data_IF_395482157864
#
_entry.id   IF_395482157864
#
_cell.length_a   1.000
_cell.length_b   1.000
_cell.length_c   1.000
_cell.angle_alpha   90.00
_cell.angle_beta   90.00
_cell.angle_gamma   90.00
#
_symmetry.space_group_name_H-M   'P 1'
#
loop_
_entity.id
_entity.type
_entity.pdbx_description
1 polymer ?
#
# COMPACT_ATOMS: atom_id res chain seq x y z
N UNK A 1 6.24 27.52 41.29
CA UNK A 1 5.13 26.96 40.91
C UNK A 1 5.39 25.50 41.00
N UNK A 2 4.70 24.82 41.83
CA UNK A 2 5.07 23.39 42.24
C UNK A 2 5.74 22.64 40.66
N UNK A 3 6.74 21.52 40.65
CA UNK A 3 7.14 20.77 39.38
C UNK A 3 5.75 19.84 39.37
N UNK A 4 4.82 19.70 39.49
CA UNK A 4 4.27 18.87 39.24
C UNK A 4 2.93 19.69 38.43
N UNK A 5 3.02 20.58 38.92
CA UNK A 5 1.85 21.50 38.37
C UNK A 5 2.76 22.40 37.30
N UNK A 6 3.29 22.51 37.16
CA UNK A 6 4.35 22.68 35.64
C UNK A 6 4.17 22.00 34.64
N UNK A 7 4.31 20.43 34.87
CA UNK A 7 4.66 19.33 34.00
C UNK A 7 3.54 18.71 33.07
N UNK A 8 2.39 19.07 34.47
CA UNK A 8 0.60 19.02 34.36
C UNK A 8 0.43 19.80 32.89
N UNK A 9 0.54 21.42 33.22
CA UNK A 9 0.60 22.50 31.84
C UNK A 9 1.04 21.80 30.77
N UNK A 10 2.53 21.30 30.43
CA UNK A 10 3.19 20.93 29.68
C UNK A 10 2.81 19.86 28.97
N UNK A 11 1.72 18.74 29.79
CA UNK A 11 1.18 17.84 28.82
C UNK A 11 -0.05 18.28 28.20
N UNK A 12 -0.65 19.77 28.45
CA UNK A 12 -1.67 20.41 28.54
C UNK A 12 -1.73 20.66 26.73
N UNK A 13 -0.29 21.64 26.60
CA UNK A 13 0.43 22.10 25.62
C UNK A 13 0.54 21.28 24.29
N UNK A 14 1.25 20.05 24.70
CA UNK A 14 1.92 18.80 23.81
C UNK A 14 0.49 18.01 23.22
N UNK A 15 -0.90 18.12 23.97
CA UNK A 15 -2.47 17.73 23.95
C UNK A 15 -2.82 18.50 22.92
N UNK A 16 -2.83 20.10 22.87
CA UNK A 16 -3.01 21.21 22.11
C UNK A 16 -2.47 21.51 20.91
N UNK A 17 -1.35 20.27 20.49
CA UNK A 17 -0.72 20.20 19.45
C UNK A 17 0.70 21.63 19.36
N UNK A 18 0.70 22.11 20.17
CA UNK A 18 1.58 23.29 20.09
C UNK A 18 3.45 22.50 20.28
N UNK A 19 4.30 23.33 19.92
CA UNK A 19 5.28 23.03 19.39
C UNK A 19 6.61 22.83 20.62
N UNK A 20 7.51 22.16 20.95
CA UNK A 20 8.00 21.62 22.18
C UNK A 20 9.03 23.09 21.94
N UNK A 21 9.69 23.57 20.87
CA UNK A 21 10.07 25.04 20.75
C UNK A 21 9.70 26.12 21.62
N UNK A 22 7.96 26.47 20.99
CA UNK A 22 6.95 26.88 22.02
C UNK A 22 6.42 27.04 23.22
N UNK A 23 6.66 25.69 23.99
CA UNK A 23 6.43 25.06 25.14
C UNK A 23 7.75 25.59 25.98
N UNK A 24 8.37 25.09 25.16
CA UNK A 24 10.28 25.52 26.04
C UNK A 24 10.51 27.09 26.01
N UNK A 25 10.04 27.90 24.91
CA UNK A 25 10.19 29.59 25.30
C UNK A 25 9.20 30.02 26.64
N UNK A 26 8.33 29.46 26.90
CA UNK A 26 7.48 29.68 27.64
C UNK A 26 7.50 29.20 29.41
N UNK A 27 8.01 27.99 29.46
CA UNK A 27 8.33 27.23 30.26
C UNK A 27 9.48 27.68 30.95
N UNK A 28 10.55 27.91 30.19
CA UNK A 28 12.20 27.98 30.15
C UNK A 28 13.07 26.66 30.01
N UNK A 29 12.53 26.10 29.47
CA UNK A 29 12.75 24.39 29.46
C UNK A 29 13.22 24.06 27.72
N UNK A 30 14.32 23.19 27.61
CA UNK A 30 14.78 22.98 26.57
C UNK A 30 13.55 22.08 25.73
N UNK A 31 14.01 22.11 24.83
CA UNK A 31 12.70 21.09 23.41
C UNK A 31 13.15 19.44 24.02
N UNK A 32 14.78 19.44 24.31
CA UNK A 32 15.08 18.15 24.82
C UNK A 32 14.08 17.86 25.99
N UNK A 33 14.52 18.58 27.19
CA UNK A 33 13.37 18.72 28.29
C UNK A 33 12.53 18.28 28.40
N UNK A 34 11.64 19.21 27.43
CA UNK A 34 10.18 18.50 27.12
C UNK A 34 9.96 17.34 27.03
N UNK A 35 11.29 16.78 26.11
CA UNK A 35 10.80 15.49 25.36
C UNK A 35 10.89 14.57 26.44
N UNK A 36 11.95 14.65 27.39
CA UNK A 36 12.10 13.60 28.48
C UNK A 36 11.07 13.84 29.41
N UNK A 37 10.61 15.16 29.81
CA UNK A 37 9.35 14.90 30.67
C UNK A 37 8.20 13.86 30.10
N UNK A 38 8.25 14.09 28.97
CA UNK A 38 7.03 13.57 28.18
C UNK A 38 6.93 12.39 28.09
N UNK A 39 8.03 11.59 28.05
CA UNK A 39 8.51 10.26 27.89
C UNK A 39 8.60 9.59 29.13
N UNK A 40 8.70 10.21 29.97
CA UNK A 40 8.87 9.94 31.35
C UNK A 40 7.67 9.72 32.09
N UNK A 41 7.13 10.99 32.19
CA UNK A 41 5.58 10.80 32.56
C UNK A 41 4.21 11.33 31.72
N UNK A 42 4.28 10.76 30.99
CA UNK A 42 3.60 11.18 30.02
C UNK A 42 3.31 10.31 28.70
N UNK A 43 3.82 8.78 28.81
CA UNK A 43 4.16 8.09 28.04
C UNK A 43 2.78 7.64 26.62
N UNK A 44 1.68 8.01 27.19
CA UNK A 44 0.67 7.60 26.63
C UNK A 44 0.47 8.90 25.54
N UNK A 45 0.94 9.87 25.20
CA UNK A 45 0.64 11.00 24.83
C UNK A 45 1.73 10.63 23.37
N UNK A 46 2.96 9.72 23.62
CA UNK A 46 3.72 9.45 22.23
C UNK A 46 3.06 8.44 21.44
N UNK A 47 2.10 7.56 21.44
CA UNK A 47 1.81 6.76 20.97
C UNK A 47 0.41 7.11 19.77
N UNK A 48 0.06 8.60 20.37
CA UNK A 48 -1.14 9.44 19.25
C UNK A 48 -0.29 9.74 18.30
N UNK A 49 0.70 10.28 17.95
CA UNK A 49 1.52 10.81 16.57
C UNK A 49 2.27 10.14 15.87
N UNK A 50 1.75 8.99 16.32
CA UNK A 50 2.58 7.77 14.92
C UNK A 50 1.59 7.59 13.84
N UNK A 51 0.27 7.47 14.02
CA UNK A 51 -0.57 7.42 12.94
C UNK A 51 -1.24 8.58 12.17
N UNK A 52 -0.69 9.45 12.42
CA UNK A 52 -0.93 10.74 11.50
C UNK A 52 0.54 11.30 10.54
N UNK A 53 1.60 10.88 10.78
CA UNK A 53 3.17 11.27 10.44
C UNK A 53 3.94 10.40 10.06
N UNK A 54 4.04 9.43 9.03
CA UNK A 54 4.72 8.71 8.53
C UNK A 54 6.13 9.10 8.43
N UNK A 55 6.88 9.51 9.29
CA UNK A 55 8.23 10.39 9.27
C UNK A 55 9.20 9.43 10.28
N UNK A 56 9.48 8.34 9.52
CA UNK A 56 10.76 7.47 9.91
C UNK A 56 11.97 8.24 10.29
N UNK A 57 12.64 8.15 11.84
CA UNK A 57 13.31 8.22 12.52
C UNK A 57 14.87 8.75 11.17
N UNK A 58 15.30 9.93 11.27
CA UNK A 58 16.56 9.80 10.43
C UNK A 58 17.85 9.04 10.86
N UNK A 59 18.10 8.50 12.15
CA UNK A 59 18.99 7.43 12.49
C UNK A 59 18.48 5.94 11.99
N UNK A 60 17.20 5.56 11.70
CA UNK A 60 17.36 4.37 10.71
C UNK A 60 17.49 4.07 9.31
N UNK A 61 18.48 5.12 8.78
CA UNK A 61 18.69 5.25 7.21
C UNK A 61 19.54 4.29 7.19
N UNK A 62 19.95 3.73 8.38
CA UNK A 62 21.69 3.02 7.89
C UNK A 62 21.69 1.74 8.94
N UNK A 63 20.51 1.43 9.14
CA UNK A 63 20.44 0.04 9.60
C UNK A 63 20.66 -1.01 8.42
N UNK A 64 21.62 -1.80 8.01
CA UNK A 64 21.88 -3.10 7.05
C UNK A 64 20.71 -4.08 6.91
N UNK A 65 19.70 -4.39 8.05
CA UNK A 65 18.62 -4.30 8.29
C UNK A 65 17.47 -4.18 7.50
N UNK A 66 17.18 -2.68 7.18
CA UNK A 66 16.29 -2.08 6.15
C UNK A 66 16.80 -1.71 4.82
N UNK A 67 17.67 -2.53 4.33
CA UNK A 67 18.15 -2.59 3.19
C UNK A 67 16.70 -3.56 2.60
N UNK A 68 15.58 -3.60 2.92
CA UNK A 68 13.96 -4.00 2.08
C UNK A 68 14.84 -4.60 0.54
N UNK A 69 14.99 -5.93 0.21
CA UNK A 69 15.67 -6.20 -0.78
C UNK A 69 13.94 -6.02 -1.69
N UNK A 70 13.93 -4.81 -2.08
CA UNK A 70 13.34 -4.49 -3.28
C UNK A 70 12.85 -5.45 -4.19
N UNK A 71 11.51 -6.17 -3.85
CA UNK A 71 11.82 -7.81 -4.41
C UNK A 71 11.81 -7.25 -6.03
N UNK A 72 12.54 -8.19 -7.02
CA UNK A 72 13.18 -7.86 -7.94
C UNK A 72 11.85 -8.40 -9.05
N UNK A 73 11.09 -7.44 -9.23
CA UNK A 73 9.60 -7.42 -10.40
C UNK A 73 10.61 -7.36 -11.63
N UNK A 74 9.95 -8.51 -12.11
CA UNK A 74 10.67 -8.19 -13.45
C UNK A 74 9.47 -8.30 -14.49
N UNK A 75 9.53 -7.30 -15.37
CA UNK A 75 8.26 -7.69 -16.37
C UNK A 75 8.98 -7.82 -18.13
N UNK A 76 8.01 -8.66 -18.78
CA UNK A 76 8.83 -8.95 -20.36
C UNK A 76 7.60 -9.34 -20.72
N UNK A 77 7.88 -9.60 -22.20
CA UNK A 77 6.98 -9.86 -23.38
C UNK A 77 7.66 -11.21 -23.69
N UNK A 78 6.54 -12.01 -23.83
CA UNK A 78 6.74 -13.28 -24.84
C UNK A 78 6.72 -13.04 -25.91
N UNK A 79 6.97 -14.20 -27.06
CA UNK A 79 6.79 -14.24 -28.65
C UNK A 79 5.83 -14.23 -29.21
N UNK A 80 4.58 -14.31 -28.60
CA UNK A 80 3.33 -14.77 -28.51
C UNK A 80 2.68 -13.37 -28.51
N UNK A 81 3.57 -12.04 -27.87
CA UNK A 81 2.98 -10.95 -27.54
C UNK A 81 2.38 -10.66 -25.93
N UNK A 82 2.10 -11.35 -25.02
CA UNK A 82 1.56 -11.43 -23.70
C UNK A 82 2.76 -11.21 -22.94
N UNK A 83 2.34 -10.14 -21.60
CA UNK A 83 3.01 -9.78 -20.42
C UNK A 83 2.76 -10.57 -19.77
N UNK A 84 4.44 -11.28 -18.81
CA UNK A 84 4.64 -11.92 -17.67
C UNK A 84 5.14 -10.72 -16.92
N UNK A 85 4.91 -11.03 -15.70
CA UNK A 85 5.32 -10.22 -14.17
C UNK A 85 6.33 -11.71 -13.47
N UNK A 86 7.26 -11.32 -13.27
CA UNK A 86 7.81 -12.36 -12.03
C UNK A 86 8.36 -11.40 -10.62
N UNK A 87 7.48 -12.30 -10.04
CA UNK A 87 7.66 -11.27 -8.14
C UNK A 87 7.74 -12.68 -7.36
N UNK A 88 9.16 -12.37 -6.85
CA UNK A 88 9.59 -13.21 -5.92
C UNK A 88 9.54 -14.96 -6.39
N UNK A 89 9.59 -15.16 -7.66
CA UNK A 89 10.17 -16.27 -8.44
C UNK A 89 8.68 -17.11 -8.32
N UNK A 90 7.66 -16.48 -8.54
CA UNK A 90 6.55 -16.32 -8.92
C UNK A 90 6.34 -15.50 -10.49
N UNK A 91 6.26 -16.02 -11.53
CA UNK A 91 5.49 -16.00 -13.03
C UNK A 91 4.29 -15.92 -12.92
N UNK A 92 3.79 -15.04 -13.15
CA UNK A 92 2.35 -14.36 -13.96
C UNK A 92 1.73 -14.54 -15.09
N UNK A 93 0.82 -14.16 -15.90
CA UNK A 93 0.45 -13.25 -16.89
C UNK A 93 -0.31 -12.18 -16.17
N UNK A 94 0.48 -10.87 -16.66
CA UNK A 94 -0.11 -9.37 -16.52
C UNK A 94 -1.83 -9.66 -16.44
N UNK A 95 -2.60 -10.04 -17.57
CA UNK A 95 -4.20 -9.83 -17.39
C UNK A 95 -4.53 -10.80 -16.44
N UNK A 96 -3.94 -11.68 -16.46
CA UNK A 96 -4.73 -12.79 -15.09
C UNK A 96 -4.72 -11.90 -13.97
N UNK A 97 -3.41 -11.11 -13.61
CA UNK A 97 -3.08 -10.32 -12.70
C UNK A 97 -3.59 -9.09 -12.04
N UNK A 98 -4.17 -7.93 -13.23
CA UNK A 98 -5.10 -7.16 -13.43
C UNK A 98 -6.56 -7.34 -12.81
N UNK A 99 -7.20 -8.69 -13.73
CA UNK A 99 -8.54 -9.47 -13.39
C UNK A 99 -8.35 -9.90 -11.61
N UNK A 100 -7.60 -10.81 -11.65
CA UNK A 100 -7.60 -11.06 -9.74
C UNK A 100 -7.61 -10.04 -9.34
N UNK A 101 -6.89 -8.98 -9.48
CA UNK A 101 -7.13 -7.96 -8.45
C UNK A 101 -8.37 -6.73 -8.54
N UNK A 102 -9.09 -6.65 -9.58
CA UNK A 102 -10.16 -6.23 -10.02
C UNK A 102 -11.32 -7.38 -9.51
N UNK A 103 -11.53 -8.56 -9.15
CA UNK A 103 -12.14 -9.29 -8.74
C UNK A 103 -12.10 -9.47 -7.40
N UNK A 104 -10.58 -9.12 -6.73
CA UNK A 104 -10.39 -9.07 -5.37
C UNK A 104 -10.43 -10.91 -4.74
N UNK A 105 -9.84 -11.67 -5.54
CA UNK A 105 -9.52 -13.41 -5.18
C UNK A 105 -8.94 -13.45 -6.85
N UNK A 106 -8.14 -14.64 -6.08
CA UNK A 106 -7.44 -15.26 -7.56
C UNK A 106 -8.32 -16.23 -8.82
N UNK A 107 -8.03 -15.80 -9.76
CA UNK A 107 -8.87 -16.98 -10.90
C UNK A 107 -8.63 -18.44 -10.98
N UNK A 108 -9.36 -19.38 -11.30
CA UNK A 108 -9.93 -20.39 -11.03
C UNK A 108 -9.59 -21.26 -12.50
N UNK A 109 -8.86 -22.37 -13.08
CA UNK A 109 -8.34 -22.61 -14.28
C UNK A 109 -8.93 -22.56 -15.08
N UNK A 110 -10.18 -22.62 -15.13
CA UNK A 110 -11.33 -23.43 -15.91
C UNK A 110 -11.63 -21.44 -16.37
N UNK A 111 -11.13 -20.38 -15.90
CA UNK A 111 -11.32 -18.98 -15.98
C UNK A 111 -10.46 -18.30 -16.99
N UNK A 112 -10.91 -18.04 -18.77
CA UNK A 112 -9.22 -17.41 -19.41
C UNK A 112 -9.89 -15.92 -19.49
N UNK A 113 -9.05 -15.60 -20.17
CA UNK A 113 -9.08 -13.76 -20.77
C UNK A 113 -9.16 -13.59 -21.75
N UNK A 114 -10.00 -13.18 -22.65
CA UNK A 114 -9.80 -12.67 -24.14
C UNK A 114 -9.56 -11.56 -24.22
N UNK A 115 -9.20 -11.10 -24.50
CA UNK A 115 -8.40 -9.69 -25.33
C UNK A 115 -9.41 -9.23 -26.17
N UNK A 116 -10.62 -7.88 -25.50
CA UNK A 116 -11.56 -7.79 -26.71
C UNK A 116 -11.08 -7.40 -28.23
N UNK A 117 -9.81 -6.22 -28.21
CA UNK A 117 -8.85 -5.91 -29.73
C UNK A 117 -8.17 -6.65 -30.04
N UNK A 118 -7.87 -7.83 -29.42
CA UNK A 118 -6.87 -9.09 -29.87
C UNK A 118 -5.21 -8.66 -29.70
N UNK A 119 -5.43 -7.63 -29.25
CA UNK A 119 -3.73 -6.78 -28.82
C UNK A 119 -3.35 -6.87 -27.46
N UNK A 120 -2.53 -8.27 -27.26
CA UNK A 120 -2.03 -9.13 -25.96
C UNK A 120 -0.91 -8.26 -25.07
N UNK A 121 -1.26 -7.63 -25.54
CA UNK A 121 -0.57 -6.36 -24.18
C UNK A 121 -1.21 -5.64 -23.97
N UNK A 122 -2.40 -4.90 -24.08
CA UNK A 122 -3.19 -4.15 -23.62
C UNK A 122 -4.06 -4.81 -22.58
N UNK A 123 -3.30 -4.55 -21.34
CA UNK A 123 -4.05 -5.13 -20.57
C UNK A 123 -4.89 -3.88 -19.74
N UNK A 124 -5.55 -3.20 -19.80
CA UNK A 124 -6.39 -2.06 -19.08
C UNK A 124 -7.63 -3.11 -19.39
N UNK A 125 -8.35 -3.55 -18.15
CA UNK A 125 -9.61 -3.67 -17.50
C UNK A 125 -10.88 -3.62 -18.49
N UNK A 126 -10.95 -2.68 -19.16
CA UNK A 126 -12.18 -2.46 -20.33
C UNK A 126 -11.80 -3.39 -21.70
N UNK A 127 -10.87 -3.87 -21.67
CA UNK A 127 -10.13 -4.62 -22.94
C UNK A 127 -10.05 -6.29 -22.78
N UNK A 128 -10.38 -6.05 -21.31
CA UNK A 128 -10.23 -7.86 -20.74
C UNK A 128 -11.69 -8.58 -20.35
N UNK A 129 -11.82 -9.78 -21.08
CA UNK A 129 -13.11 -10.34 -21.11
C UNK A 129 -12.93 -11.92 -20.23
N UNK A 130 -13.34 -12.01 -19.15
CA UNK A 130 -13.39 -13.60 -17.97
C UNK A 130 -14.31 -14.58 -19.33
N UNK A 131 -13.99 -15.70 -19.33
CA UNK A 131 -14.78 -16.47 -20.43
C UNK A 131 -14.43 -17.94 -19.76
N UNK A 132 -15.33 -18.68 -20.15
CA UNK A 132 -15.30 -19.86 -19.17
C UNK A 132 -14.27 -21.33 -20.08
N UNK A 133 -13.10 -22.10 -19.67
CA UNK A 133 -12.47 -22.94 -20.70
C UNK A 133 -13.50 -23.47 -21.92
N UNK A 134 -14.75 -23.95 -21.11
CA UNK A 134 -15.89 -24.89 -22.10
C UNK A 134 -16.54 -24.03 -22.86
N UNK A 135 -16.63 -22.74 -22.73
CA UNK A 135 -17.14 -21.66 -23.79
C UNK A 135 -16.61 -20.43 -24.32
N UNK A 136 -15.76 -20.65 -24.75
CA UNK A 136 -14.82 -19.75 -25.15
C UNK A 136 -14.35 -19.78 -26.98
N UNK A 137 -15.54 -19.93 -27.35
CA UNK A 137 -15.98 -19.54 -28.75
C UNK A 137 -17.24 -18.96 -29.62
N UNK A 138 -17.12 -18.21 -30.58
CA UNK A 138 -18.56 -17.15 -30.73
C UNK A 138 -19.40 -16.78 -29.73
N UNK A 139 -20.96 -16.83 -29.28
CA UNK A 139 -21.31 -16.06 -28.45
C UNK A 139 -21.24 -17.20 -27.12
N UNK A 140 -20.63 -16.03 -26.74
CA UNK A 140 -20.14 -16.20 -25.15
C UNK A 140 -20.61 -14.98 -24.16
N UNK A 141 -20.98 -15.57 -22.79
CA UNK A 141 -21.91 -15.47 -22.06
C UNK A 141 -20.63 -14.65 -20.73
N UNK A 142 -20.47 -14.08 -20.01
CA UNK A 142 -19.51 -13.47 -18.94
C UNK A 142 -20.30 -14.16 -17.64
N UNK A 143 -19.73 -14.98 -16.58
CA UNK A 143 -20.24 -15.76 -15.74
C UNK A 143 -20.95 -14.97 -14.80
N UNK A 144 -19.72 -13.81 -14.15
CA UNK A 144 -19.86 -12.39 -13.84
C UNK A 144 -21.11 -11.53 -13.70
N UNK A 145 -21.34 -10.41 -14.64
CA UNK A 145 -21.82 -9.78 -15.20
C UNK A 145 -23.12 -9.99 -16.32
N UNK A 146 -23.27 -11.39 -16.84
CA UNK A 146 -24.42 -12.09 -17.31
C UNK A 146 -23.85 -11.10 -19.29
N UNK A 147 -23.24 -10.43 -19.43
CA UNK A 147 -23.11 -9.82 -20.61
C UNK A 147 -22.82 -10.62 -21.45
N UNK A 148 -22.51 -10.99 -22.52
CA UNK A 148 -22.99 -11.58 -23.92
C UNK A 148 -21.98 -10.89 -24.79
N UNK A 149 -21.20 -11.45 -25.53
CA UNK A 149 -19.88 -11.08 -26.56
C UNK A 149 -19.69 -12.42 -27.48
N UNK A 150 -19.36 -11.72 -28.57
CA UNK A 150 -18.60 -12.79 -29.36
C UNK A 150 -17.08 -12.75 -29.32
N UNK A 151 -16.63 -14.32 -29.73
CA UNK A 151 -15.08 -14.47 -29.54
C UNK A 151 -15.09 -14.50 -30.94
N UNK A 152 -14.11 -14.10 -31.65
CA UNK A 152 -13.66 -14.48 -32.88
C UNK A 152 -12.08 -15.13 -32.99
#
# INVERSE_FOLDING_TARGET
MSKSTRDLKIKEFITQGISYKEIGRKFGITKQGIGKIKERKFPEITFMRKEQNGRISRGMRNSKLLKRKKSKVKRWKDQKGYIYISKNGQTKPEHRLVIEKFLNRPLQEWEIIHHRNGIKNDNRIENLQIVLKKSHHGKVRCPYCSREFLIK
#
